data_IF_802547904908
#
_entry.id   IF_802547904908
#
_cell.length_a   1.000
_cell.length_b   1.000
_cell.length_c   1.000
_cell.angle_alpha   90.00
_cell.angle_beta   90.00
_cell.angle_gamma   90.00
#
_symmetry.space_group_name_H-M   'P 1'
#
loop_
_entity.id
_entity.type
_entity.pdbx_description
1 polymer ?
#
# COMPACT_ATOMS: atom_id res chain seq x y z
N UNK A 1 -19.26 7.43 -8.57
CA UNK A 1 -18.53 8.34 -7.48
C UNK A 1 -18.29 9.71 -8.05
N UNK A 2 -18.45 10.61 -6.87
CA UNK A 2 -18.41 12.24 -7.52
C UNK A 2 -16.90 12.37 -7.88
N UNK A 3 -15.90 11.93 -7.37
CA UNK A 3 -14.26 12.19 -7.76
C UNK A 3 -14.44 11.87 -9.30
N UNK A 4 -14.61 10.78 -9.72
CA UNK A 4 -15.02 10.16 -11.02
C UNK A 4 -15.88 11.40 -12.25
N UNK A 5 -17.00 11.89 -11.49
CA UNK A 5 -17.22 12.59 -12.24
C UNK A 5 -17.01 14.24 -12.56
N UNK A 6 -15.87 14.43 -11.97
CA UNK A 6 -15.34 15.57 -11.52
C UNK A 6 -14.07 15.62 -12.69
N UNK A 7 -13.32 14.44 -12.39
CA UNK A 7 -12.19 13.60 -13.90
C UNK A 7 -12.74 13.87 -14.71
N UNK A 8 -14.14 13.28 -15.08
CA UNK A 8 -14.58 13.19 -16.52
C UNK A 8 -14.89 14.42 -17.34
N UNK A 9 -15.34 15.21 -16.20
CA UNK A 9 -15.68 16.76 -16.94
C UNK A 9 -14.70 17.88 -16.76
N UNK A 10 -12.94 17.49 -16.26
CA UNK A 10 -12.11 18.15 -16.37
C UNK A 10 -10.87 17.53 -17.49
N UNK A 11 -10.24 18.50 -18.42
CA UNK A 11 -9.65 18.06 -19.54
C UNK A 11 -8.00 17.88 -19.10
N UNK A 12 -7.91 18.93 -18.06
CA UNK A 12 -6.87 18.71 -17.30
C UNK A 12 -6.45 18.24 -16.31
N UNK A 13 -6.86 17.58 -15.90
CA UNK A 13 -6.74 16.68 -14.95
C UNK A 13 -5.89 15.38 -15.30
N UNK A 14 -4.32 15.52 -14.91
CA UNK A 14 -3.42 14.16 -15.17
C UNK A 14 -3.08 13.10 -14.35
N UNK A 15 -3.55 12.23 -14.83
CA UNK A 15 -3.43 10.90 -14.10
C UNK A 15 -1.85 10.87 -14.02
N UNK A 16 -1.28 9.67 -13.21
CA UNK A 16 -0.25 9.16 -12.51
C UNK A 16 0.39 8.19 -13.96
N UNK A 17 1.28 8.40 -14.81
CA UNK A 17 1.73 7.61 -15.71
C UNK A 17 1.20 6.33 -16.03
N UNK A 18 1.97 5.31 -15.09
CA UNK A 18 1.26 4.23 -14.75
C UNK A 18 0.21 3.75 -14.13
N UNK A 19 -1.08 4.71 -14.14
CA UNK A 19 -2.20 4.69 -13.83
C UNK A 19 -3.26 4.96 -14.83
N UNK A 20 -2.34 5.89 -15.57
CA UNK A 20 -2.85 6.22 -16.78
C UNK A 20 -4.04 5.32 -17.90
N UNK A 21 -3.18 4.29 -18.12
CA UNK A 21 -3.71 3.26 -19.08
C UNK A 21 -5.16 2.86 -18.61
N UNK A 22 -5.13 2.79 -16.98
CA UNK A 22 -6.30 1.65 -16.10
C UNK A 22 -7.21 3.11 -15.72
N UNK A 23 -7.17 4.03 -16.49
CA UNK A 23 -7.91 5.26 -15.58
C UNK A 23 -8.10 5.26 -14.27
N UNK A 24 -6.87 4.68 -13.51
CA UNK A 24 -6.83 4.56 -11.27
C UNK A 24 -6.56 6.37 -10.89
N UNK A 25 -6.84 6.74 -10.10
CA UNK A 25 -6.64 7.82 -9.43
C UNK A 25 -7.05 7.66 -8.00
N UNK A 26 -7.55 6.25 -7.82
CA UNK A 26 -8.07 6.12 -5.80
C UNK A 26 -8.17 4.63 -5.75
N UNK A 27 -7.63 4.62 -4.53
CA UNK A 27 -7.86 2.96 -3.75
C UNK A 27 -8.27 3.00 -2.61
N UNK A 28 -9.53 2.92 -2.34
CA UNK A 28 -10.36 3.08 -1.16
C UNK A 28 -10.71 1.42 -0.46
N UNK A 29 -10.43 1.50 0.97
CA UNK A 29 -10.71 0.51 1.82
C UNK A 29 -11.07 0.79 2.87
N UNK A 30 -12.35 0.39 3.38
CA UNK A 30 -12.81 0.97 4.59
C UNK A 30 -12.68 2.08 4.68
N UNK A 31 -11.93 3.12 5.19
CA UNK A 31 -11.93 4.91 5.88
C UNK A 31 -10.35 4.98 5.28
N UNK A 32 -9.81 4.28 4.81
CA UNK A 32 -8.48 4.77 4.29
C UNK A 32 -8.92 4.99 3.07
N UNK A 33 -8.34 6.35 2.54
CA UNK A 33 -8.43 6.46 1.09
C UNK A 33 -7.18 7.00 0.21
N UNK A 34 -6.78 6.33 -0.67
CA UNK A 34 -5.34 7.02 -1.31
C UNK A 34 -5.46 7.44 -3.08
N UNK A 35 -5.17 8.84 -2.88
CA UNK A 35 -5.56 9.35 -4.34
C UNK A 35 -4.14 9.40 -5.36
N UNK A 36 -4.00 9.18 -6.59
CA UNK A 36 -2.78 9.16 -7.57
C UNK A 36 -3.04 10.26 -8.55
N UNK A 37 -2.05 10.94 -8.89
CA UNK A 37 -2.20 12.27 -9.58
C UNK A 37 -1.12 12.61 -10.00
N UNK A 38 -0.78 13.15 -10.90
CA UNK A 38 0.05 14.01 -11.84
C UNK A 38 0.27 15.02 -10.77
N UNK A 39 1.73 15.44 -10.27
CA UNK A 39 2.52 16.44 -9.39
C UNK A 39 2.16 17.93 -10.09
N UNK A 40 0.43 18.16 -10.17
CA UNK A 40 0.38 19.65 -10.67
C UNK A 40 -0.77 20.08 -9.95
N UNK A 41 -0.81 21.56 -10.70
CA UNK A 41 -1.80 22.43 -9.35
C UNK A 41 -3.34 21.76 -9.58
N UNK A 42 -3.37 21.83 -10.88
CA UNK A 42 -4.70 21.47 -11.68
C UNK A 42 -5.46 20.27 -10.96
N UNK A 43 -4.41 18.84 -10.90
CA UNK A 43 -5.15 17.39 -10.72
C UNK A 43 -5.06 17.46 -9.21
N UNK A 44 -4.50 18.07 -8.26
CA UNK A 44 -4.44 18.37 -7.08
C UNK A 44 -5.65 19.40 -6.16
N UNK A 45 -5.73 20.69 -7.06
CA UNK A 45 -7.10 21.58 -7.06
C UNK A 45 -8.34 20.52 -7.44
N UNK A 46 -8.39 19.90 -7.95
CA UNK A 46 -9.90 18.94 -8.30
C UNK A 46 -9.64 18.08 -7.49
N UNK A 47 -9.18 17.43 -7.05
CA UNK A 47 -9.10 16.90 -5.33
C UNK A 47 -9.39 17.40 -4.39
N UNK A 48 -8.78 18.26 -3.90
CA UNK A 48 -9.26 18.99 -3.14
C UNK A 48 -11.04 19.30 -3.18
N UNK A 49 -11.13 19.78 -4.09
CA UNK A 49 -12.75 20.19 -4.44
C UNK A 49 -13.67 19.01 -4.56
N UNK A 50 -12.79 17.88 -5.13
CA UNK A 50 -13.65 16.72 -4.16
C UNK A 50 -14.03 16.05 -3.08
N UNK A 51 -12.83 16.50 -2.46
CA UNK A 51 -13.21 15.72 -1.28
C UNK A 51 -13.80 16.72 -0.68
N UNK A 52 -13.83 18.56 -0.56
CA UNK A 52 -15.04 19.34 -0.27
C UNK A 52 -15.79 19.11 -0.13
N UNK A 53 -16.39 18.86 -1.42
CA UNK A 53 -17.84 18.24 -1.81
C UNK A 53 -18.64 17.45 -1.22
N UNK A 54 -17.42 16.08 -1.35
CA UNK A 54 -17.93 14.92 -0.62
C UNK A 54 -18.18 15.32 0.65
N UNK A 55 -17.22 16.13 1.65
CA UNK A 55 -17.43 16.41 2.69
C UNK A 55 -18.84 17.12 3.38
N UNK A 56 -18.92 18.23 1.95
CA UNK A 56 -20.45 18.68 2.27
C UNK A 56 -21.75 17.77 1.78
N UNK A 57 -21.88 17.44 1.34
CA UNK A 57 -22.84 16.23 1.10
C UNK A 57 -23.25 15.05 1.99
N UNK A 58 -21.96 14.50 2.56
CA UNK A 58 -22.31 13.37 3.62
C UNK A 58 -21.95 13.82 5.07
N UNK A 59 -21.25 14.91 5.57
CA UNK A 59 -20.81 15.42 6.51
C UNK A 59 -19.66 14.79 7.34
N UNK A 60 -18.61 14.11 6.42
CA UNK A 60 -17.05 13.57 7.16
C UNK A 60 -16.28 14.53 6.04
N UNK A 61 -15.60 14.70 7.11
CA UNK A 61 -14.46 15.74 6.76
C UNK A 61 -13.19 15.01 7.21
N UNK A 62 -12.08 15.54 5.98
CA UNK A 62 -10.67 14.69 5.79
C UNK A 62 -10.32 15.19 7.36
N UNK A 63 -9.19 14.43 8.05
CA UNK A 63 -8.70 15.00 8.65
C UNK A 63 -7.18 15.19 8.39
N UNK A 64 -6.63 16.56 8.14
CA UNK A 64 -5.41 16.94 7.72
C UNK A 64 -4.44 16.27 8.56
N UNK A 65 -4.56 16.17 10.02
CA UNK A 65 -3.45 15.83 11.41
C UNK A 65 -2.93 14.33 10.93
N UNK A 66 -4.08 13.01 10.06
CA UNK A 66 -3.69 11.88 9.47
C UNK A 66 -3.21 12.25 7.89
N UNK A 67 -3.85 12.91 7.20
CA UNK A 67 -3.96 12.52 6.13
C UNK A 67 -2.39 13.14 5.63
N UNK A 68 -1.35 12.87 4.54
CA UNK A 68 -0.38 12.85 3.82
C UNK A 68 -0.02 13.46 2.43
N UNK A 69 1.04 14.01 2.14
CA UNK A 69 1.08 14.18 1.01
C UNK A 69 2.43 13.53 0.72
N UNK A 70 2.27 12.45 -0.73
CA UNK A 70 3.59 11.76 -0.59
C UNK A 70 3.83 12.16 -2.12
N UNK A 71 5.02 12.90 -2.25
CA UNK A 71 5.93 13.66 -3.69
C UNK A 71 6.76 12.52 -4.00
N UNK A 72 6.73 12.83 -5.11
CA UNK A 72 8.21 11.98 -5.57
C UNK A 72 9.46 13.19 -5.91
N UNK A 73 10.70 12.31 -6.52
CA UNK A 73 11.68 13.17 -6.07
C UNK A 73 11.82 14.44 -7.16
N UNK A 74 11.26 13.92 -8.50
CA UNK A 74 11.32 15.08 -9.10
C UNK A 74 9.91 16.52 -9.26
N UNK A 75 9.25 15.95 -8.14
CA UNK A 75 8.01 16.77 -8.00
C UNK A 75 8.53 17.80 -6.69
N UNK A 76 9.70 17.86 -6.26
CA UNK A 76 10.00 18.74 -4.51
C UNK A 76 9.59 19.91 -5.01
N UNK A 77 10.43 20.14 -6.08
CA UNK A 77 10.69 21.53 -6.92
C UNK A 77 9.26 22.59 -6.23
N UNK A 78 7.98 21.80 -6.28
CA UNK A 78 6.47 22.11 -6.27
C UNK A 78 6.23 21.87 -4.90
N UNK A 79 7.01 21.47 -4.13
CA UNK A 79 6.35 20.80 -2.57
C UNK A 79 5.54 21.57 -1.83
N UNK A 80 5.93 23.08 -1.72
CA UNK A 80 5.38 24.39 -0.89
C UNK A 80 4.06 24.58 -1.77
N UNK A 81 4.11 24.91 -2.76
CA UNK A 81 2.91 25.05 -3.67
C UNK A 81 1.68 24.07 -3.30
N UNK A 82 1.96 22.59 -3.74
CA UNK A 82 1.12 21.60 -3.48
C UNK A 82 0.52 21.33 -1.84
N UNK A 83 1.13 21.43 -1.19
CA UNK A 83 0.76 21.50 0.19
C UNK A 83 0.11 22.57 0.62
N UNK A 84 0.21 23.70 0.44
CA UNK A 84 -0.45 24.79 0.35
C UNK A 84 -1.94 24.66 0.02
N UNK A 85 -2.31 24.15 -0.96
CA UNK A 85 -3.44 23.35 -1.92
C UNK A 85 -4.24 23.11 -0.99
N UNK A 86 -3.83 21.67 -0.68
CA UNK A 86 -4.06 20.34 -0.04
C UNK A 86 -4.32 21.08 1.18
N UNK A 87 -3.15 21.50 2.06
CA UNK A 87 -2.93 21.92 3.76
C UNK A 87 -2.89 20.80 4.29
N UNK A 88 -2.12 19.36 3.89
CA UNK A 88 -1.62 18.12 4.39
C UNK A 88 -0.41 18.51 4.93
N UNK A 89 0.45 17.75 5.70
CA UNK A 89 1.53 17.70 5.72
C UNK A 89 2.11 16.51 4.57
N UNK A 90 3.37 16.62 4.70
CA UNK A 90 4.62 16.22 3.90
C UNK A 90 4.74 14.64 4.75
N UNK A 91 4.60 14.05 3.98
CA UNK A 91 5.33 12.55 4.26
C UNK A 91 6.25 11.76 3.01
N UNK A 92 7.52 11.18 3.92
CA UNK A 92 8.07 10.54 2.93
C UNK A 92 7.60 9.08 3.05
N UNK A 93 8.05 7.98 1.90
CA UNK A 93 8.46 6.76 1.89
C UNK A 93 9.66 6.47 2.68
N UNK A 94 9.33 4.94 2.76
CA UNK A 94 8.15 4.16 3.21
C UNK A 94 7.18 4.75 4.30
N UNK A 95 6.08 4.61 4.13
CA UNK A 95 5.03 4.67 4.68
C UNK A 95 3.70 3.77 4.80
N UNK A 96 3.37 3.39 5.94
CA UNK A 96 2.80 1.97 6.20
C UNK A 96 0.83 2.97 5.85
N UNK A 97 0.27 1.50 4.84
CA UNK A 97 -1.14 1.48 4.35
C UNK A 97 -1.59 0.71 4.25
N UNK A 98 -2.35 -0.31 5.47
CA UNK A 98 -3.50 -1.66 5.30
C UNK A 98 -2.31 -2.60 5.84
N UNK A 99 -1.23 -2.00 7.22
CA UNK A 99 0.36 -2.98 7.84
C UNK A 99 1.05 -2.78 6.50
N UNK A 100 1.04 -2.49 5.39
CA UNK A 100 2.55 -2.98 4.31
C UNK A 100 2.79 -1.71 4.24
N UNK A 101 4.12 -1.69 4.45
CA UNK A 101 4.78 -0.40 3.93
C UNK A 101 4.85 -0.47 2.69
N UNK A 102 4.59 1.10 2.21
CA UNK A 102 4.55 1.48 0.90
C UNK A 102 5.95 1.61 0.08
N UNK A 103 6.41 0.71 -0.72
CA UNK A 103 8.13 1.00 -0.72
C UNK A 103 8.12 1.31 -2.14
N UNK A 104 8.91 2.13 -2.56
CA UNK A 104 9.12 2.48 -3.84
C UNK A 104 10.12 1.27 -4.48
N UNK A 105 10.90 0.30 -3.55
CA UNK A 105 11.77 -0.54 -4.20
C UNK A 105 11.36 -1.63 -4.15
N UNK A 106 11.83 -3.06 -4.00
CA UNK A 106 11.79 -4.39 -4.51
C UNK A 106 11.90 -4.59 -2.78
N UNK A 107 10.81 -5.22 -2.19
CA UNK A 107 10.62 -5.48 -0.26
C UNK A 107 11.61 -6.50 -0.38
N UNK A 108 12.67 -5.65 1.12
CA UNK A 108 13.74 -5.96 1.44
C UNK A 108 13.39 -7.04 2.44
N UNK A 109 13.88 -7.93 3.33
CA UNK A 109 13.96 -8.49 4.42
C UNK A 109 14.09 -7.72 5.61
N UNK A 110 14.29 -6.70 5.56
CA UNK A 110 14.25 -5.70 6.73
C UNK A 110 12.80 -4.82 6.47
N UNK A 111 12.06 -4.59 5.53
CA UNK A 111 10.71 -4.05 6.03
C UNK A 111 10.02 -5.53 6.01
N UNK A 112 10.28 -6.65 6.00
CA UNK A 112 9.27 -7.97 6.99
C UNK A 112 9.84 -8.11 7.95
N UNK A 113 10.66 -7.42 8.53
CA UNK A 113 11.25 -7.98 10.23
C UNK A 113 10.02 -7.40 11.44
N UNK A 114 9.70 -6.30 11.19
CA UNK A 114 8.16 -5.72 11.91
C UNK A 114 7.10 -6.38 11.91
N UNK A 115 6.90 -7.07 10.88
CA UNK A 115 6.06 -8.26 10.84
C UNK A 115 6.33 -9.58 10.90
N UNK A 116 7.65 -9.58 10.71
CA UNK A 116 8.05 -11.23 11.03
C UNK A 116 7.95 -11.07 12.86
N UNK A 117 8.56 -9.98 13.83
CA UNK A 117 8.02 -10.10 14.93
C UNK A 117 6.96 -10.25 15.15
N UNK A 118 5.49 -9.62 14.68
CA UNK A 118 4.44 -9.82 15.16
C UNK A 118 3.78 -10.91 14.95
N UNK A 119 3.91 -11.72 14.31
CA UNK A 119 3.96 -13.45 14.10
C UNK A 119 4.71 -13.97 15.31
N UNK A 120 5.75 -13.64 15.49
CA UNK A 120 6.56 -14.40 16.31
C UNK A 120 5.95 -14.04 17.95
N UNK A 121 5.35 -12.97 18.08
CA UNK A 121 4.67 -12.50 19.14
C UNK A 121 3.19 -13.41 19.58
N UNK A 122 2.47 -13.62 18.04
CA UNK A 122 1.79 -14.33 18.35
C UNK A 122 1.45 -16.10 18.69
N UNK A 123 2.85 -16.36 18.35
CA UNK A 123 3.25 -17.78 18.45
C UNK A 123 3.57 -18.12 19.72
N UNK A 124 4.02 -17.08 20.26
CA UNK A 124 4.61 -16.86 21.82
C UNK A 124 3.59 -16.91 22.53
N UNK A 125 2.14 -15.91 22.33
CA UNK A 125 0.86 -15.40 22.82
C UNK A 125 0.47 -17.11 23.43
N UNK A 126 0.45 -17.31 22.06
CA UNK A 126 -0.43 -19.32 21.90
C UNK A 126 0.76 -20.09 22.91
N UNK A 127 1.81 -19.90 23.01
CA UNK A 127 2.83 -20.55 24.30
C UNK A 127 1.73 -21.03 25.39
N UNK A 128 1.07 -20.11 26.00
CA UNK A 128 0.17 -20.24 26.98
C UNK A 128 -1.32 -20.71 27.49
N UNK A 129 -1.54 -21.27 25.64
CA UNK A 129 -2.77 -22.16 25.62
C UNK A 129 -2.75 -23.41 25.92
N UNK A 130 -3.33 -24.01 26.53
CA UNK A 130 -3.65 -25.44 26.76
C UNK A 130 -3.97 -25.95 25.58
N UNK A 131 -3.29 -26.14 24.22
CA UNK A 131 -3.86 -27.12 23.18
C UNK A 131 -2.62 -28.04 23.10
N UNK A 132 -2.98 -29.38 22.86
CA UNK A 132 -2.62 -30.60 22.23
C UNK A 132 -1.27 -30.29 21.21
N UNK A 133 -0.29 -31.25 20.82
CA UNK A 133 0.78 -30.50 20.30
C UNK A 133 0.63 -30.46 19.03
N UNK A 134 -0.45 -31.59 18.70
CA UNK A 134 -0.88 -31.12 17.16
C UNK A 134 -1.89 -30.49 16.77
N UNK A 135 -2.54 -29.83 17.36
CA UNK A 135 -3.00 -28.77 17.57
C UNK A 135 -2.49 -27.43 17.50
N UNK A 136 -1.38 -27.35 18.23
CA UNK A 136 -0.25 -26.12 18.24
C UNK A 136 0.48 -26.21 17.05
N UNK A 137 1.27 -27.07 15.92
CA UNK A 137 1.47 -27.27 15.23
C UNK A 137 0.62 -27.04 13.52
N UNK A 138 -0.74 -27.19 14.02
CA UNK A 138 -1.79 -26.92 12.83
C UNK A 138 -2.28 -25.25 12.79
N UNK A 139 -2.30 -24.80 14.01
CA UNK A 139 -2.35 -23.54 14.63
C UNK A 139 -1.12 -22.82 14.06
N UNK A 140 0.26 -23.33 14.16
CA UNK A 140 0.90 -22.44 13.45
C UNK A 140 1.53 -22.33 11.97
N UNK A 141 0.63 -23.69 11.67
CA UNK A 141 0.61 -23.63 10.04
C UNK A 141 -0.20 -22.99 9.30
N UNK A 142 -1.04 -23.05 9.86
CA UNK A 142 -2.80 -22.15 9.11
C UNK A 142 -2.21 -20.43 9.29
N UNK A 143 -1.68 -20.39 10.36
CA UNK A 143 -1.22 -18.48 10.42
C UNK A 143 -0.10 -18.64 9.54
N UNK A 144 0.89 -18.99 9.01
CA UNK A 144 2.11 -19.06 8.19
C UNK A 144 1.41 -18.98 6.93
N UNK A 145 0.28 -20.08 6.51
CA UNK A 145 -0.16 -19.94 5.25
C UNK A 145 -1.32 -18.47 5.00
N UNK A 146 -2.19 -18.84 5.78
CA UNK A 146 -2.67 -17.21 5.56
C UNK A 146 -1.96 -15.66 5.52
N UNK A 147 -0.78 -15.51 6.28
CA UNK A 147 0.17 -14.60 6.34
C UNK A 147 0.79 -14.70 4.60
N UNK A 148 1.26 -15.74 4.39
CA UNK A 148 2.05 -15.97 3.02
C UNK A 148 0.84 -15.42 1.98
N UNK A 149 -0.21 -16.21 1.88
CA UNK A 149 -1.55 -15.73 1.28
C UNK A 149 -1.76 -14.48 1.15
N UNK A 150 -1.91 -13.64 1.94
CA UNK A 150 -1.68 -12.29 2.32
C UNK A 150 -1.19 -11.65 1.85
N UNK A 151 0.34 -11.73 2.18
CA UNK A 151 1.19 -10.83 1.15
C UNK A 151 1.80 -11.40 -0.16
N UNK A 152 1.15 -12.10 -0.85
CA UNK A 152 1.87 -12.51 -2.03
C UNK A 152 0.50 -11.99 -2.92
N UNK A 153 -0.92 -12.03 -2.11
CA UNK A 153 -1.58 -10.53 -2.61
C UNK A 153 -1.00 -8.87 -2.93
N UNK A 154 -0.14 -8.93 -1.95
CA UNK A 154 0.58 -7.46 -1.81
C UNK A 154 1.72 -7.25 -2.45
N UNK A 155 2.71 -8.04 -2.54
CA UNK A 155 3.86 -8.02 -3.00
C UNK A 155 4.89 -9.57 -3.43
N UNK A 156 5.10 -9.26 -4.01
CA UNK A 156 5.98 -11.04 -4.49
C UNK A 156 7.33 -10.72 -3.62
N UNK A 157 7.30 -11.80 -3.11
CA UNK A 157 7.76 -11.97 -1.38
C UNK A 157 8.98 -12.43 -1.96
N UNK A 158 10.04 -11.76 -1.46
CA UNK A 158 11.61 -12.73 -1.64
C UNK A 158 11.73 -13.94 -0.77
N UNK A 159 12.47 -15.05 -1.55
CA UNK A 159 12.35 -16.36 -1.09
C UNK A 159 13.64 -16.27 -0.17
N UNK A 160 14.11 -15.31 0.35
CA UNK A 160 14.60 -15.40 1.94
C UNK A 160 13.73 -14.87 3.12
N UNK A 161 13.06 -14.56 3.24
CA UNK A 161 11.65 -14.31 3.81
C UNK A 161 11.13 -15.48 4.20
N UNK A 162 10.29 -16.67 3.03
CA UNK A 162 9.83 -17.69 3.07
C UNK A 162 11.22 -18.69 3.73
N UNK A 163 12.47 -18.63 3.72
CA UNK A 163 13.31 -19.56 4.19
C UNK A 163 13.83 -19.66 5.58
N UNK A 164 13.49 -18.09 6.16
CA UNK A 164 13.68 -17.29 8.00
C UNK A 164 13.01 -17.91 8.63
N UNK A 165 11.56 -17.78 7.44
CA UNK A 165 10.02 -18.46 8.03
C UNK A 165 9.88 -19.57 8.80
N UNK A 166 10.56 -20.49 7.92
CA UNK A 166 10.39 -22.05 7.95
C UNK A 166 11.62 -22.26 8.88
N UNK A 167 12.57 -22.02 8.87
CA UNK A 167 14.11 -22.18 9.95
C UNK A 167 13.47 -21.87 11.76
N UNK A 168 12.95 -21.04 11.45
CA UNK A 168 12.77 -20.58 12.74
C UNK A 168 11.43 -20.91 13.88
N UNK A 169 10.38 -21.48 12.33
CA UNK A 169 9.48 -22.86 13.20
C UNK A 169 9.85 -24.15 12.97
N UNK A 170 10.95 -24.89 12.80
CA UNK A 170 11.25 -25.73 12.77
C UNK A 170 10.67 -26.64 11.22
N UNK A 171 9.63 -26.06 10.84
CA UNK A 171 8.56 -27.19 9.85
C UNK A 171 9.27 -27.16 8.68
N UNK A 172 10.50 -27.89 8.39
CA UNK A 172 11.06 -28.99 7.31
C UNK A 172 9.72 -29.82 6.67
N UNK A 173 8.74 -28.89 6.15
CA UNK A 173 8.23 -29.85 5.30
C UNK A 173 7.66 -29.44 3.60
N UNK A 174 8.07 -29.76 2.92
CA UNK A 174 7.62 -29.89 1.21
C UNK A 174 6.25 -29.62 1.26
N UNK A 175 5.06 -28.96 1.64
CA UNK A 175 4.18 -28.84 1.05
C UNK A 175 3.67 -27.69 0.41
N UNK A 176 3.51 -27.18 -0.81
CA UNK A 176 2.65 -26.51 -1.11
C UNK A 176 2.99 -24.94 -1.56
N UNK A 177 4.23 -24.41 -0.81
CA UNK A 177 4.81 -23.06 -1.37
C UNK A 177 5.73 -23.15 -2.72
N UNK A 178 5.70 -24.16 -3.31
CA UNK A 178 6.17 -24.49 -4.74
C UNK A 178 5.76 -24.40 -6.00
N UNK A 179 4.32 -23.43 -5.80
CA UNK A 179 3.64 -22.99 -6.66
C UNK A 179 2.63 -21.99 -6.03
N UNK A 180 3.19 -21.49 -6.20
CA UNK A 180 3.23 -20.14 -6.13
C UNK A 180 3.87 -18.95 -7.45
N UNK A 181 4.57 -19.70 -8.11
CA UNK A 181 4.91 -18.96 -9.03
C UNK A 181 3.98 -19.49 -9.89
N UNK A 182 3.68 -18.09 -11.14
CA UNK A 182 3.00 -18.13 -12.19
C UNK A 182 1.29 -18.17 -11.80
N UNK A 183 0.81 -16.97 -11.16
CA UNK A 183 -0.52 -16.89 -11.63
C UNK A 183 -0.73 -15.18 -11.36
N UNK A 184 -1.32 -15.00 -12.67
CA UNK A 184 -1.79 -13.48 -12.72
C UNK A 184 -2.97 -13.35 -11.57
N UNK A 185 -2.76 -12.89 -10.27
CA UNK A 185 -4.01 -11.86 -9.65
C UNK A 185 -4.41 -10.45 -10.20
N UNK A 186 -5.11 -10.74 -10.92
CA UNK A 186 -5.45 -9.16 -11.63
C UNK A 186 -6.23 -8.11 -10.58
N UNK A 187 -6.17 -8.43 -9.01
CA UNK A 187 -6.81 -7.72 -8.20
C UNK A 187 -4.99 -6.92 -7.37
N UNK A 188 -4.46 -7.37 -7.36
CA UNK A 188 -3.29 -6.29 -7.34
C UNK A 188 -2.32 -5.86 -7.67
N UNK A 189 -2.60 -5.41 -8.83
CA UNK A 189 -1.72 -5.19 -10.11
C UNK A 189 -0.88 -4.02 -9.50
N UNK A 190 -1.73 -2.71 -8.37
CA UNK A 190 -1.50 -1.57 -8.45
C UNK A 190 -0.62 -1.10 -7.51
N UNK A 191 -0.41 -2.07 -6.47
CA UNK A 191 1.06 -1.72 -5.20
C UNK A 191 2.35 -2.16 -6.06
N UNK A 192 2.02 -3.33 -6.73
CA UNK A 192 3.46 -3.80 -7.59
C UNK A 192 3.38 -3.33 -8.83
N UNK A 193 2.73 -1.85 -9.03
CA UNK A 193 3.19 -1.03 -10.59
C UNK A 193 3.87 0.41 -9.68
N UNK A 194 3.22 0.58 -8.81
CA UNK A 194 3.67 1.74 -8.12
C UNK A 194 5.52 1.49 -7.97
N UNK A 195 5.93 0.33 -7.82
CA UNK A 195 7.22 -0.13 -7.16
C UNK A 195 8.29 0.11 -8.25
N UNK A 196 7.81 0.43 -9.64
CA UNK A 196 8.84 0.84 -10.47
C UNK A 196 9.60 2.25 -11.39
N UNK A 197 9.06 2.97 -10.35
CA UNK A 197 9.10 4.14 -10.68
C UNK A 197 10.70 4.87 -10.48
N UNK A 198 11.13 4.72 -9.51
CA UNK A 198 12.91 5.66 -8.96
C UNK A 198 14.28 5.73 -10.29
N UNK A 199 14.51 4.58 -10.85
CA UNK A 199 14.83 4.72 -11.97
C UNK A 199 14.02 5.11 -13.52
N UNK A 200 13.97 6.43 -13.86
CA UNK A 200 14.38 6.78 -15.30
C UNK A 200 13.16 7.33 -16.45
N UNK A 201 12.38 8.57 -15.81
CA UNK A 201 11.35 8.97 -16.13
C UNK A 201 11.33 10.32 -15.56
N UNK A 202 11.35 11.58 -16.20
CA UNK A 202 11.40 13.01 -15.81
C UNK A 202 10.20 13.54 -15.84
N UNK A 203 9.13 12.79 -14.92
CA UNK A 203 8.34 13.08 -14.90
C UNK A 203 7.81 13.23 -12.88
N UNK A 204 7.03 14.34 -12.81
CA UNK A 204 6.64 14.67 -11.24
C UNK A 204 5.48 14.04 -10.98
N UNK A 205 5.88 12.98 -10.01
CA UNK A 205 4.05 12.60 -9.71
C UNK A 205 3.79 13.02 -8.09
N UNK A 206 2.97 12.57 -7.51
CA UNK A 206 1.75 12.53 -6.38
C UNK A 206 1.13 11.29 -6.22
N UNK A 207 1.17 11.20 -4.93
CA UNK A 207 0.52 9.94 -3.76
C UNK A 207 0.18 10.96 -2.88
N UNK A 208 -1.27 10.84 -3.14
CA UNK A 208 -1.98 11.37 -1.76
C UNK A 208 -2.89 10.78 -0.76
N UNK A 209 -1.78 10.10 0.46
CA UNK A 209 -2.42 9.25 1.44
C UNK A 209 -3.34 10.18 2.20
N UNK A 210 -4.67 10.24 2.32
CA UNK A 210 -5.82 10.21 3.27
C UNK A 210 -6.00 9.04 4.12
N UNK A 211 -5.47 9.02 5.44
CA UNK A 211 -5.50 8.07 6.30
C UNK A 211 -6.38 8.69 7.84
#
# INVERSE_FOLDING_TARGET
MLLQQLIDQDRDFMFHWKCRELGLFQSCFADDLVLFCEANEQSISLFKRGLEMFASLSGLHVNPKKSHLILSKSAQHNSDRLLRVLGFQEAHLPVLYLGFPLISSRLSLSDCKPLLLKIYSRIRDWGGLQLSFAARVQLIKLVLVSFNIYWAIAFLLPKGVIGKLNNSCGLSYGMGLREMDTGRSHGIKYVSRLRKGVKGSGTSWLLTLLL
#
